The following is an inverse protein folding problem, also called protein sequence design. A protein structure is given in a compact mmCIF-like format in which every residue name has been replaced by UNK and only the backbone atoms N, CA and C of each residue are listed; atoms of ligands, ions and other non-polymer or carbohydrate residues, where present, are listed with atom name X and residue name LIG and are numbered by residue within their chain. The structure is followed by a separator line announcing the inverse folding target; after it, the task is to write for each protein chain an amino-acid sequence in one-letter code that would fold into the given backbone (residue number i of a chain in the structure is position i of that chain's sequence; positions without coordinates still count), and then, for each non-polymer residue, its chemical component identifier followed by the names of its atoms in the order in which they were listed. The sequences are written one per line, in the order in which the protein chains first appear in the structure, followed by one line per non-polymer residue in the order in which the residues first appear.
data_IF_801971115493
#
_entry.id   IF_801971115493
#
_cell.length_a   1.000
_cell.length_b   1.000
_cell.length_c   1.000
_cell.angle_alpha   90.00
_cell.angle_beta   90.00
_cell.angle_gamma   90.00
#
_symmetry.space_group_name_H-M   'P 1'
#
loop_
_entity.id
_entity.type
_entity.pdbx_description
1 polymer ?
#
# COMPACT_ATOMS: atom_id res chain seq x y z
N UNK A 1 -19.56 -3.07 -52.50
CA UNK A 1 -19.26 -4.33 -52.17
C UNK A 1 -19.74 -5.66 -52.32
N UNK A 2 -18.60 -6.66 -52.91
CA UNK A 2 -19.21 -7.70 -53.65
C UNK A 2 -18.64 -9.12 -51.96
N UNK A 3 -19.80 -10.08 -52.03
CA UNK A 3 -19.84 -10.77 -51.29
C UNK A 3 -17.95 -11.51 -50.78
N UNK A 4 -17.30 -11.54 -51.72
CA UNK A 4 -16.11 -12.10 -51.79
C UNK A 4 -15.43 -11.26 -50.91
N UNK A 5 -15.80 -9.53 -51.27
CA UNK A 5 -14.82 -8.51 -50.16
C UNK A 5 -15.23 -8.87 -48.50
N UNK A 6 -16.70 -9.33 -48.42
CA UNK A 6 -17.04 -9.35 -46.72
C UNK A 6 -16.43 -10.85 -46.08
N UNK A 7 -16.32 -11.70 -47.21
CA UNK A 7 -15.79 -12.45 -46.73
C UNK A 7 -14.71 -12.49 -46.22
N UNK A 8 -13.89 -12.04 -47.29
CA UNK A 8 -11.87 -11.42 -46.87
C UNK A 8 -12.18 -10.68 -45.36
N UNK A 9 -12.68 -9.42 -45.15
CA UNK A 9 -13.27 -9.10 -44.19
C UNK A 9 -13.87 -9.65 -42.83
N UNK A 10 -13.82 -10.48 -42.73
CA UNK A 10 -14.65 -11.58 -41.71
C UNK A 10 -13.66 -12.31 -41.72
N UNK A 11 -12.49 -13.03 -41.97
CA UNK A 11 -11.55 -13.88 -42.28
C UNK A 11 -10.54 -12.88 -41.29
N UNK A 12 -10.36 -12.06 -41.96
CA UNK A 12 -8.72 -10.97 -41.37
C UNK A 12 -10.07 -10.58 -39.56
N UNK A 13 -11.17 -10.34 -39.50
CA UNK A 13 -11.62 -9.70 -37.97
C UNK A 13 -11.13 -11.63 -37.09
N UNK A 14 -11.68 -12.61 -37.14
CA UNK A 14 -11.36 -13.93 -36.85
C UNK A 14 -9.84 -14.19 -36.89
N UNK A 15 -9.13 -13.81 -37.63
CA UNK A 15 -7.32 -13.74 -37.43
C UNK A 15 -7.16 -12.63 -36.10
N UNK A 16 -7.20 -11.71 -36.42
CA UNK A 16 -7.28 -10.76 -35.56
C UNK A 16 -8.14 -10.94 -33.87
N UNK A 17 -8.85 -11.54 -33.56
CA UNK A 17 -9.36 -11.70 -32.42
C UNK A 17 -8.78 -12.99 -31.82
N UNK A 18 -8.28 -13.58 -32.74
CA UNK A 18 -7.33 -15.05 -32.28
C UNK A 18 -5.88 -14.81 -31.95
N UNK A 19 -5.60 -13.70 -32.54
CA UNK A 19 -4.59 -13.21 -32.26
C UNK A 19 -4.20 -12.63 -30.51
N UNK A 20 -5.88 -11.83 -30.41
CA UNK A 20 -5.73 -10.88 -28.97
C UNK A 20 -5.89 -12.24 -28.09
N UNK A 21 -6.73 -13.05 -28.27
CA UNK A 21 -7.31 -14.19 -27.44
C UNK A 21 -5.51 -15.05 -26.71
N UNK A 22 -4.86 -15.30 -27.68
CA UNK A 22 -3.57 -16.02 -27.34
C UNK A 22 -2.59 -14.47 -26.62
N UNK A 23 -2.71 -13.48 -27.11
CA UNK A 23 -1.89 -12.50 -26.19
C UNK A 23 -2.63 -12.35 -25.11
N UNK A 24 -3.39 -12.10 -24.60
CA UNK A 24 -4.09 -11.77 -23.62
C UNK A 24 -4.13 -13.72 -22.30
N UNK A 25 -3.98 -14.41 -22.90
CA UNK A 25 -3.65 -15.65 -22.71
C UNK A 25 -2.07 -15.88 -22.18
N UNK A 26 -1.37 -15.56 -22.85
CA UNK A 26 0.09 -15.60 -22.41
C UNK A 26 0.41 -14.50 -21.25
N UNK A 27 -0.37 -13.40 -21.34
CA UNK A 27 -0.18 -12.20 -20.15
C UNK A 27 -0.99 -12.60 -19.44
N UNK A 28 -2.12 -13.58 -19.16
CA UNK A 28 -2.93 -14.45 -17.91
C UNK A 28 -1.69 -15.46 -17.17
N UNK A 29 -0.83 -16.08 -17.81
CA UNK A 29 0.10 -16.99 -17.55
C UNK A 29 1.37 -16.36 -17.11
N UNK A 30 1.50 -15.57 -17.53
CA UNK A 30 2.82 -14.95 -17.34
C UNK A 30 2.99 -13.51 -15.88
N UNK A 31 1.29 -13.58 -15.65
CA UNK A 31 0.73 -13.11 -14.35
C UNK A 31 0.86 -13.97 -13.20
N UNK A 32 0.19 -15.17 -13.45
CA UNK A 32 -0.16 -16.55 -12.97
C UNK A 32 1.50 -16.75 -12.54
N UNK A 33 2.54 -16.89 -13.38
CA UNK A 33 3.83 -17.33 -13.09
C UNK A 33 4.40 -16.52 -12.05
N UNK A 34 4.39 -15.20 -12.00
CA UNK A 34 4.97 -14.08 -11.30
C UNK A 34 3.84 -13.92 -9.96
N UNK A 35 2.66 -14.27 -10.08
CA UNK A 35 2.53 -14.59 -8.54
C UNK A 35 2.87 -15.96 -7.91
N UNK A 36 3.07 -16.91 -8.57
CA UNK A 36 3.57 -18.03 -7.83
C UNK A 36 5.25 -17.87 -7.47
N UNK A 37 5.63 -16.96 -8.03
CA UNK A 37 7.28 -16.43 -7.69
C UNK A 37 7.26 -15.60 -6.68
N UNK A 38 6.27 -14.75 -6.45
CA UNK A 38 6.43 -13.66 -5.25
C UNK A 38 6.41 -14.05 -3.70
N UNK A 39 7.66 -13.65 -3.17
CA UNK A 39 7.83 -14.53 -1.46
C UNK A 39 6.17 -14.08 -1.07
N UNK A 40 6.15 -14.58 -0.09
CA UNK A 40 4.91 -13.96 0.72
C UNK A 40 4.96 -13.15 1.80
N UNK A 41 4.27 -13.05 2.27
CA UNK A 41 4.53 -11.39 3.16
C UNK A 41 5.80 -11.89 4.01
N UNK A 42 6.80 -10.80 4.04
CA UNK A 42 7.80 -11.02 4.34
C UNK A 42 7.21 -10.38 6.16
N UNK A 43 8.05 -10.22 7.32
CA UNK A 43 7.93 -9.88 8.56
C UNK A 43 9.52 -9.51 8.43
N UNK A 44 9.53 -8.42 8.81
CA UNK A 44 10.81 -7.46 9.57
C UNK A 44 11.75 -8.23 10.62
N UNK A 45 12.99 -8.34 10.75
CA UNK A 45 13.77 -8.87 11.78
C UNK A 45 13.66 -7.91 12.93
N UNK A 46 13.97 -8.37 14.27
CA UNK A 46 14.24 -7.58 15.11
C UNK A 46 15.09 -6.67 14.80
N UNK A 47 16.35 -7.27 14.62
CA UNK A 47 17.48 -6.31 13.71
C UNK A 47 17.13 -5.17 12.93
N UNK A 48 16.29 -5.57 12.21
CA UNK A 48 15.77 -4.26 11.23
C UNK A 48 14.86 -3.32 12.09
N UNK A 49 14.15 -4.07 12.65
CA UNK A 49 13.11 -2.95 13.74
C UNK A 49 13.93 -1.81 14.36
N UNK A 50 15.06 -2.30 15.16
CA UNK A 50 15.78 -1.53 15.70
C UNK A 50 16.94 -0.94 15.27
N UNK A 51 16.85 -0.67 13.95
CA UNK A 51 17.89 -0.23 13.17
C UNK A 51 17.59 1.31 12.66
N UNK A 52 18.02 2.14 12.55
CA UNK A 52 17.39 4.25 12.11
C UNK A 52 16.84 3.83 11.31
N UNK A 53 16.44 3.20 10.37
CA UNK A 53 14.90 2.89 9.88
C UNK A 53 13.97 2.19 10.04
N UNK A 54 13.98 1.15 11.00
CA UNK A 54 13.15 0.34 11.52
C UNK A 54 12.04 1.13 12.13
N UNK A 55 11.89 2.24 12.50
CA UNK A 55 10.33 2.40 13.21
C UNK A 55 10.08 4.13 12.26
N UNK A 56 10.00 3.64 11.29
CA UNK A 56 9.35 4.91 10.56
C UNK A 56 7.73 5.79 11.10
N UNK A 57 8.01 7.22 10.69
CA UNK A 57 6.44 7.49 10.66
C UNK A 57 5.44 7.14 9.81
N UNK A 58 4.14 7.41 10.38
CA UNK A 58 3.02 6.77 9.45
C UNK A 58 2.53 7.88 9.08
N UNK A 59 2.52 8.27 7.32
CA UNK A 59 1.65 9.12 6.74
C UNK A 59 1.05 8.75 6.42
N UNK A 60 -0.04 8.13 6.80
CA UNK A 60 -1.30 8.03 6.62
C UNK A 60 -2.02 7.11 7.48
N UNK A 61 -3.47 7.02 7.44
CA UNK A 61 -4.13 6.29 8.38
C UNK A 61 -5.15 5.16 7.24
N UNK A 62 -4.92 4.09 7.56
CA UNK A 62 -6.01 2.79 6.39
C UNK A 62 -7.06 3.62 6.95
N UNK A 63 -8.02 3.17 5.60
CA UNK A 63 -9.40 3.42 5.67
C UNK A 63 -10.23 2.78 6.47
N UNK A 64 -9.63 1.45 6.64
CA UNK A 64 -10.75 0.59 7.07
C UNK A 64 -10.36 0.63 8.99
N UNK A 65 -9.48 1.53 8.75
CA UNK A 65 -9.13 1.51 10.28
C UNK A 65 -10.16 2.58 11.40
N UNK A 66 -11.05 1.92 11.91
CA UNK A 66 -11.82 2.34 13.29
C UNK A 66 -11.05 3.46 14.59
N UNK A 67 -10.01 2.74 14.98
CA UNK A 67 -9.82 3.70 15.67
C UNK A 67 -9.19 4.77 15.89
N UNK A 68 -8.04 5.09 16.60
CA UNK A 68 -7.29 6.60 16.98
C UNK A 68 -6.85 6.23 15.62
N UNK A 69 -6.42 8.32 15.42
CA UNK A 69 -5.54 8.17 13.97
C UNK A 69 -4.35 7.56 14.28
N UNK A 70 -3.44 6.99 12.98
CA UNK A 70 -2.14 6.39 13.49
C UNK A 70 -1.63 7.71 12.44
N UNK A 71 -1.70 8.92 11.36
CA UNK A 71 -0.88 9.54 10.84
C UNK A 71 0.18 10.27 11.58
N UNK A 72 0.97 10.54 11.71
CA UNK A 72 1.93 11.15 12.41
C UNK A 72 2.89 10.37 13.61
N UNK A 73 2.17 9.13 14.03
CA UNK A 73 2.46 8.74 15.14
C UNK A 73 3.59 7.95 14.22
N UNK A 74 4.90 7.16 14.71
CA UNK A 74 5.73 6.39 15.15
C UNK A 74 5.22 4.45 14.71
N UNK A 75 5.17 3.39 13.77
CA UNK A 75 4.99 2.37 13.50
C UNK A 75 4.93 1.88 15.50
N UNK A 76 5.67 1.77 16.05
CA UNK A 76 5.83 1.44 17.23
C UNK A 76 4.80 1.80 18.09
N UNK A 77 4.40 3.10 17.92
CA UNK A 77 2.99 3.88 19.10
C UNK A 77 2.09 3.77 18.25
N UNK A 78 1.96 3.07 17.19
CA UNK A 78 0.41 2.37 16.53
C UNK A 78 -0.04 0.80 17.37
N UNK A 79 -1.39 0.93 16.87
CA UNK A 79 -2.30 -0.27 17.64
C UNK A 79 -1.56 -1.77 16.95
N UNK A 80 -1.51 -2.87 16.95
CA UNK A 80 -1.11 -4.04 15.97
C UNK A 80 -2.14 -4.18 15.55
N UNK A 81 -3.58 -3.90 14.99
CA UNK A 81 -4.43 -4.03 14.05
C UNK A 81 -4.05 -2.85 13.21
N UNK A 82 -4.09 -2.02 13.36
CA UNK A 82 -3.68 -0.38 12.30
C UNK A 82 -2.34 -0.83 11.98
N UNK A 83 -1.18 -1.52 12.45
CA UNK A 83 -0.07 -2.13 11.22
C UNK A 83 -0.41 -3.21 10.48
N UNK A 84 -1.52 -3.60 10.71
CA UNK A 84 -1.40 -4.76 9.68
C UNK A 84 -2.65 -4.16 8.54
N UNK A 85 -3.67 -3.31 8.96
CA UNK A 85 -3.99 -2.91 7.49
C UNK A 85 -2.74 -2.14 7.13
N UNK A 86 -1.88 -1.25 7.32
CA UNK A 86 -0.93 -0.55 7.50
C UNK A 86 -0.37 -1.39 5.94
N UNK A 87 0.30 -2.52 6.33
CA UNK A 87 0.77 -3.38 6.22
C UNK A 87 0.26 -3.84 4.63
N UNK A 88 -0.68 -4.26 4.47
CA UNK A 88 -1.54 -4.97 3.32
C UNK A 88 -2.07 -3.24 2.54
N UNK A 89 -2.15 -2.43 3.37
CA UNK A 89 -1.98 -1.22 2.45
C UNK A 89 -0.88 -0.83 1.48
N UNK A 90 0.30 -0.94 2.09
CA UNK A 90 1.73 -0.85 1.55
C UNK A 90 1.64 -2.08 1.04
N UNK A 91 1.53 -3.44 0.79
CA UNK A 91 1.40 -4.31 -0.23
C UNK A 91 0.66 -3.98 -1.49
N UNK A 92 -0.05 -3.48 -1.83
CA UNK A 92 -1.39 -2.70 -2.53
C UNK A 92 -0.10 -1.40 -3.38
N UNK A 93 0.17 -0.70 -2.61
CA UNK A 93 0.54 0.48 -3.47
C UNK A 93 2.10 -0.19 -4.00
N UNK A 94 2.91 -1.18 -3.19
CA UNK A 94 3.80 -1.79 -4.01
C UNK A 94 3.22 -2.48 -5.27
N UNK A 95 2.42 -3.19 -5.19
CA UNK A 95 1.82 -3.66 -6.55
C UNK A 95 1.42 -2.65 -7.91
N UNK A 96 0.76 -1.90 -6.91
CA UNK A 96 0.47 -0.55 -8.22
C UNK A 96 1.86 0.12 -8.29
N UNK A 97 2.75 0.19 -7.50
CA UNK A 97 4.28 0.66 -8.44
C UNK A 97 4.96 -0.25 -9.33
N UNK A 98 4.38 -1.41 -9.11
CA UNK A 98 5.13 -2.64 -10.19
C UNK A 98 4.67 -2.20 -11.27
N UNK A 99 2.94 -2.53 -10.80
CA UNK A 99 2.38 -2.29 -12.64
C UNK A 99 2.89 -1.03 -13.50
N UNK A 100 3.28 0.58 -12.30
CA UNK A 100 3.12 1.53 -13.07
C UNK A 100 4.89 1.83 -13.73
N UNK A 101 5.51 0.43 -12.75
CA UNK A 101 6.80 1.11 -13.18
C UNK A 101 7.52 1.97 -12.55
N UNK A 102 7.23 2.34 -11.16
CA UNK A 102 7.79 3.41 -11.00
C UNK A 102 9.17 3.57 -10.36
N UNK A 103 10.04 4.21 -10.14
CA UNK A 103 11.20 4.63 -9.96
C UNK A 103 11.42 5.64 -8.80
N UNK A 104 12.37 5.63 -8.17
CA UNK A 104 13.27 6.56 -7.26
C UNK A 104 14.15 7.33 -8.24
N UNK A 105 14.54 8.53 -7.82
CA UNK A 105 15.31 9.13 -8.21
C UNK A 105 16.86 8.61 -8.37
N UNK A 106 17.31 7.83 -7.70
CA UNK A 106 18.17 6.56 -7.47
C UNK A 106 17.87 5.97 -8.54
N UNK A 107 16.74 5.91 -9.12
CA UNK A 107 16.78 4.63 -9.86
C UNK A 107 16.68 3.11 -9.41
N UNK A 108 16.01 2.79 -8.04
CA UNK A 108 15.16 1.99 -7.47
C UNK A 108 13.95 1.80 -7.43
N UNK A 109 13.22 0.39 -7.68
CA UNK A 109 11.97 0.70 -7.83
C UNK A 109 11.11 0.93 -6.28
N UNK A 110 10.32 1.74 -6.47
CA UNK A 110 9.76 2.38 -5.40
C UNK A 110 8.75 1.16 -4.71
N UNK A 111 8.41 0.14 -5.24
CA UNK A 111 7.81 -1.08 -4.94
C UNK A 111 8.71 -1.76 -3.75
N UNK A 112 9.67 -1.45 -3.97
CA UNK A 112 10.73 -2.39 -2.88
C UNK A 112 11.10 -1.97 -1.41
N UNK A 113 10.58 -0.52 -1.42
CA UNK A 113 10.72 0.33 -0.28
C UNK A 113 9.16 0.15 0.07
N UNK A 114 7.94 0.26 -0.35
CA UNK A 114 6.76 -0.35 -0.35
C UNK A 114 6.67 -1.22 0.82
N UNK A 115 7.03 -2.70 -0.09
CA UNK A 115 7.49 -4.09 0.40
C UNK A 115 8.34 -4.09 2.01
N UNK A 116 9.18 -3.28 2.19
CA UNK A 116 10.15 -3.03 3.42
C UNK A 116 9.29 -2.30 4.31
N UNK A 117 8.28 -1.21 3.97
CA UNK A 117 7.54 -0.49 4.94
C UNK A 117 6.37 -1.77 5.53
N UNK A 118 6.20 -2.23 4.37
CA UNK A 118 4.49 -3.30 4.81
C UNK A 118 5.84 -4.17 5.60
N UNK A 119 6.61 -4.69 5.61
CA UNK A 119 7.82 -6.06 6.58
C UNK A 119 7.70 -5.48 7.65
N UNK A 120 8.52 -4.17 8.30
CA UNK A 120 8.59 -3.07 9.73
C UNK A 120 6.73 -3.20 10.17
N UNK A 121 5.98 -2.51 9.54
CA UNK A 121 4.53 -2.78 9.89
C UNK A 121 4.21 -4.32 10.52
N UNK A 122 4.28 -5.39 9.90
CA UNK A 122 4.15 -6.47 10.77
C UNK A 122 4.77 -6.95 11.36
N UNK A 123 6.36 -6.62 11.18
CA UNK A 123 7.33 -6.59 12.71
C UNK A 123 6.90 -6.35 13.95
N UNK A 124 6.51 -4.67 13.70
CA UNK A 124 5.88 -4.37 14.97
C UNK A 124 4.82 -4.85 15.59
N UNK A 125 3.95 -4.95 14.56
CA UNK A 125 2.16 -5.95 15.04
C UNK A 125 2.73 -7.07 15.98
N UNK A 126 3.34 -7.98 15.10
CA UNK A 126 4.26 -9.18 15.72
C UNK A 126 4.70 -8.76 17.33
N UNK A 127 5.25 -7.76 17.73
CA UNK A 127 6.28 -7.44 18.57
C UNK A 127 4.65 -6.90 19.94
N UNK A 128 4.39 -6.25 18.91
CA UNK A 128 3.33 -5.89 20.17
C UNK A 128 2.03 -7.21 20.65
N UNK A 129 2.29 -8.16 19.66
CA UNK A 129 0.98 -9.04 20.42
C UNK A 129 2.09 -10.17 21.11
N UNK A 130 3.08 -10.26 20.41
CA UNK A 130 3.96 -11.16 21.33
C UNK A 130 4.21 -10.43 22.76
N UNK A 131 3.92 -9.08 23.28
CA UNK A 131 4.33 -8.46 24.46
C UNK A 131 5.23 -8.14 24.68
N UNK A 132 6.61 -7.93 23.70
CA UNK A 132 7.99 -7.50 23.85
C UNK A 132 7.88 -6.24 23.74
N UNK A 133 6.58 -5.29 23.00
CA UNK A 133 6.29 -3.92 22.53
C UNK A 133 5.13 -3.32 23.36
N UNK A 134 5.16 -2.70 23.87
CA UNK A 134 3.84 -1.84 24.38
C UNK A 134 3.52 -0.37 23.69
N UNK A 135 2.60 -0.31 22.77
CA UNK A 135 2.49 0.91 22.51
C UNK A 135 1.91 1.58 23.68
N UNK A 136 2.52 3.49 23.90
CA UNK A 136 1.70 4.15 24.74
C UNK A 136 0.28 3.85 24.19
N UNK A 137 -0.63 4.48 25.48
CA UNK A 137 -2.17 5.05 25.26
C UNK A 137 -2.11 5.82 24.01
N UNK A 138 -3.15 6.79 23.58
CA UNK A 138 -3.59 7.56 23.03
C UNK A 138 -3.87 8.43 24.11
N UNK A 139 -2.62 9.60 23.77
CA UNK A 139 -3.31 10.63 24.74
C UNK A 139 -4.59 11.40 23.87
N UNK A 140 -5.60 11.29 25.25
CA UNK A 140 -6.65 12.38 24.95
C UNK A 140 -6.27 13.77 24.67
N UNK A 141 -6.52 14.26 23.17
CA UNK A 141 -6.43 15.55 22.82
C UNK A 141 -6.67 16.48 24.24
N UNK A 142 -5.24 16.90 24.47
CA UNK A 142 -5.82 17.99 25.62
C UNK A 142 -6.66 18.81 25.76
N UNK A 143 -7.67 18.91 26.72
CA UNK A 143 -9.38 19.79 26.62
C UNK A 143 -8.85 20.56 26.08
N UNK A 144 -8.15 21.79 25.64
CA UNK A 144 -7.76 23.12 25.12
C UNK A 144 -7.71 23.06 23.98
N UNK A 145 -7.74 22.05 23.32
CA UNK A 145 -7.74 21.77 21.93
C UNK A 145 -9.30 22.32 21.37
N UNK A 146 -9.76 22.78 22.52
CA UNK A 146 -11.40 23.13 21.50
C UNK A 146 -10.67 24.60 21.43
N UNK A 147 -11.04 24.79 20.17
CA UNK A 147 -11.11 26.10 19.43
C UNK A 147 -11.93 27.53 20.09
N UNK A 148 -11.18 27.77 20.86
CA UNK A 148 -10.94 29.13 21.66
C UNK A 148 -9.89 30.22 20.66
N UNK A 149 -10.34 30.54 19.52
CA UNK A 149 -10.37 31.11 18.78
C UNK A 149 -10.78 32.21 19.73
N UNK A 150 -10.55 33.76 20.17
CA UNK A 150 -10.86 34.49 20.26
C UNK A 150 -11.53 35.38 19.61
N UNK A 151 -13.11 35.64 19.86
CA UNK A 151 -13.98 36.42 18.93
C UNK A 151 -12.94 37.37 17.93
N UNK A 152 -12.73 37.06 16.65
CA UNK A 152 -12.51 37.96 15.82
C UNK A 152 -12.78 39.72 16.13
N UNK A 153 -12.20 40.63 16.69
CA UNK A 153 -12.60 41.68 17.26
C UNK A 153 -12.80 43.03 15.96
N UNK A 154 -12.58 42.46 14.50
CA UNK A 154 -13.34 43.16 14.00
C UNK A 154 -14.94 43.07 13.01
N UNK A 155 -15.55 41.89 13.42
CA UNK A 155 -16.51 41.62 13.16
C UNK A 155 -18.11 42.69 13.88
N UNK A 156 -18.11 44.11 13.33
CA UNK A 156 -19.55 44.64 13.37
C UNK A 156 -20.49 43.71 13.43
N UNK A 157 -21.70 44.18 14.76
CA UNK A 157 -22.91 44.19 15.01
C UNK A 157 -23.93 44.71 13.84
#
# INVERSE_FOLDING_TARGET
MSEADILAVLKSIDLSLRTLVVIAQKKAEARAAQAATKPGPRVASDRDLDGTWGDPEVKFTPRDWTGAPCKGLRMSQCEADCLELLADAFDYFAEKAEENGEMTTAGKPVADYKRMDAARARGWAKRIRDGIHTPPKPQAPPIWAGTDDPPDPDVPF
#
